data_IF_557205835257
#
_entry.id   IF_557205835257
#
_cell.length_a   1.000
_cell.length_b   1.000
_cell.length_c   1.000
_cell.angle_alpha   90.00
_cell.angle_beta   90.00
_cell.angle_gamma   90.00
#
_symmetry.space_group_name_H-M   'P 1'
#
loop_
_entity.id
_entity.type
_entity.pdbx_description
1 polymer ?
#
# COMPACT_ATOMS: atom_id res chain seq x y z
N UNK A 1 29.20 -26.02 1.99
CA UNK A 1 29.21 -24.50 2.28
C UNK A 1 28.84 -23.50 1.17
N UNK A 2 29.70 -23.74 0.21
CA UNK A 2 29.48 -22.69 -0.66
C UNK A 2 27.97 -22.66 -1.49
N UNK A 3 27.69 -24.30 -2.26
CA UNK A 3 26.71 -24.21 -2.76
C UNK A 3 25.30 -23.74 -2.11
N UNK A 4 24.88 -24.37 -1.06
CA UNK A 4 24.24 -24.06 0.03
C UNK A 4 24.00 -22.41 0.04
N UNK A 5 25.11 -21.82 0.55
CA UNK A 5 24.82 -20.20 0.76
C UNK A 5 24.35 -19.56 -0.88
N UNK A 6 24.98 -19.83 -2.19
CA UNK A 6 24.29 -19.97 -2.96
C UNK A 6 22.47 -19.88 -3.16
N UNK A 7 21.82 -20.90 -3.16
CA UNK A 7 20.57 -21.07 -3.55
C UNK A 7 19.95 -20.59 -2.17
N UNK A 8 20.72 -19.87 -1.02
CA UNK A 8 20.03 -19.22 -0.06
C UNK A 8 19.68 -17.49 -0.81
N UNK A 9 20.48 -17.34 -1.13
CA UNK A 9 20.61 -15.90 -1.94
C UNK A 9 19.64 -16.08 -2.95
N UNK A 10 19.69 -16.82 -3.91
CA UNK A 10 18.44 -17.03 -4.99
C UNK A 10 17.03 -17.13 -4.00
N UNK A 11 16.73 -17.40 -3.31
CA UNK A 11 15.55 -18.05 -2.76
C UNK A 11 15.11 -16.68 -2.06
N UNK A 12 16.11 -15.81 -1.40
CA UNK A 12 16.23 -14.29 -0.99
C UNK A 12 15.46 -13.33 -2.18
N UNK A 13 16.38 -13.49 -3.12
CA UNK A 13 16.17 -12.34 -3.95
C UNK A 13 14.50 -13.27 -4.70
N UNK A 14 14.51 -13.94 -4.89
CA UNK A 14 13.05 -14.55 -5.15
C UNK A 14 11.60 -13.64 -4.56
N UNK A 15 11.84 -14.03 -3.26
CA UNK A 15 10.95 -13.32 -1.76
C UNK A 15 10.76 -11.95 -1.96
N UNK A 16 11.92 -11.50 -2.55
CA UNK A 16 12.04 -9.92 -2.09
C UNK A 16 11.81 -9.59 -3.60
N UNK A 17 11.44 -10.14 -4.59
CA UNK A 17 11.26 -9.63 -5.92
C UNK A 17 9.98 -8.48 -6.28
N UNK A 18 8.70 -8.73 -5.63
CA UNK A 18 7.49 -8.06 -5.60
C UNK A 18 7.90 -7.40 -4.55
N UNK A 19 8.72 -6.70 -4.05
CA UNK A 19 9.30 -5.73 -3.08
C UNK A 19 10.21 -4.69 -4.23
N UNK A 20 10.99 -5.42 -4.62
CA UNK A 20 11.61 -4.62 -5.71
C UNK A 20 11.28 -3.99 -6.96
N UNK A 21 10.62 -4.84 -7.70
CA UNK A 21 9.64 -4.92 -8.81
C UNK A 21 8.81 -3.65 -8.70
N UNK A 22 7.87 -3.82 -7.68
CA UNK A 22 6.64 -2.87 -7.05
C UNK A 22 7.33 -1.42 -6.64
N UNK A 23 8.41 -1.41 -5.70
CA UNK A 23 9.02 -0.02 -5.88
C UNK A 23 9.51 0.27 -6.76
N UNK A 24 10.02 -0.17 -8.37
CA UNK A 24 10.50 0.26 -9.26
C UNK A 24 9.42 0.82 -10.12
N UNK A 25 8.32 0.18 -10.51
CA UNK A 25 7.44 0.42 -11.32
C UNK A 25 6.33 1.58 -10.23
N UNK A 26 5.47 1.80 -9.13
CA UNK A 26 4.96 2.28 -8.72
C UNK A 26 5.18 3.22 -7.55
N UNK A 27 7.12 3.37 -7.40
CA UNK A 27 7.77 4.17 -6.55
C UNK A 27 7.76 3.46 -5.24
N UNK A 28 8.20 4.02 -4.40
CA UNK A 28 8.48 3.63 -2.93
C UNK A 28 7.16 4.23 -2.06
N UNK A 29 6.43 3.59 -1.00
CA UNK A 29 5.25 4.34 -0.18
C UNK A 29 5.50 5.85 0.40
N UNK A 30 5.11 6.76 -0.27
CA UNK A 30 4.80 8.04 0.23
C UNK A 30 3.53 8.21 1.09
N UNK A 31 3.74 8.36 2.18
CA UNK A 31 2.74 9.62 3.15
C UNK A 31 2.06 10.65 2.59
N UNK A 32 0.78 11.36 2.32
CA UNK A 32 0.34 12.44 1.84
C UNK A 32 -0.62 12.98 3.05
N UNK A 33 -0.74 14.34 3.19
CA UNK A 33 -1.54 14.60 4.23
C UNK A 33 -2.85 14.97 3.32
N UNK A 34 -3.64 14.57 4.32
CA UNK A 34 -5.34 14.43 3.85
C UNK A 34 -5.81 15.41 4.88
N UNK A 35 -7.02 15.99 4.02
CA UNK A 35 -7.78 16.76 5.64
C UNK A 35 -9.27 16.34 5.25
N UNK A 36 -10.19 16.03 6.20
CA UNK A 36 -11.74 15.69 5.82
C UNK A 36 -12.61 17.31 5.96
N UNK A 37 -13.13 17.81 4.84
CA UNK A 37 -13.62 18.86 4.39
C UNK A 37 -14.67 19.53 6.07
N UNK A 38 -15.70 18.63 6.17
CA UNK A 38 -16.45 19.02 7.04
C UNK A 38 -15.89 19.16 8.71
N UNK A 39 -14.99 18.20 8.97
CA UNK A 39 -14.53 17.86 10.33
C UNK A 39 -13.48 18.42 10.83
N UNK A 40 -12.80 19.06 9.84
CA UNK A 40 -11.45 19.46 9.78
C UNK A 40 -9.61 19.09 10.51
N UNK A 41 -10.60 17.29 10.40
CA UNK A 41 -9.79 16.25 10.98
C UNK A 41 -8.54 15.97 9.95
N UNK A 42 -7.12 16.25 10.32
CA UNK A 42 -5.88 15.44 9.34
C UNK A 42 -5.58 14.62 9.58
N UNK A 43 -5.54 13.65 8.71
CA UNK A 43 -4.42 12.29 8.34
C UNK A 43 -3.97 11.81 7.65
N UNK A 44 -3.58 10.76 6.83
CA UNK A 44 -2.44 10.07 5.65
C UNK A 44 -3.13 9.24 4.78
N UNK A 45 -3.17 9.83 3.94
CA UNK A 45 -3.14 8.71 2.84
C UNK A 45 -1.60 8.19 2.00
N UNK A 46 -1.88 7.32 1.49
CA UNK A 46 -0.50 6.15 0.96
C UNK A 46 -0.60 6.13 -0.72
N UNK A 47 0.78 7.19 -1.41
CA UNK A 47 0.77 6.82 -2.38
C UNK A 47 1.83 5.78 -3.11
N UNK A 48 1.60 5.14 -4.17
CA UNK A 48 3.10 4.35 -4.52
C UNK A 48 2.77 3.11 -3.61
N UNK A 49 3.59 1.87 -4.07
CA UNK A 49 3.87 0.54 -3.58
C UNK A 49 3.72 0.34 -1.93
N UNK A 50 3.62 -0.12 -1.89
CA UNK A 50 2.84 -1.06 -0.29
C UNK A 50 3.50 -1.69 0.34
N UNK A 51 4.97 -1.13 1.15
CA UNK A 51 5.79 -1.88 1.59
C UNK A 51 5.02 -2.66 2.75
N UNK A 52 4.99 -1.51 3.90
CA UNK A 52 3.99 -2.12 4.77
C UNK A 52 2.87 -3.36 4.55
N UNK A 53 2.19 -3.01 3.11
CA UNK A 53 1.01 -4.48 3.17
C UNK A 53 2.17 -5.54 2.77
N UNK A 54 3.35 -5.17 2.11
CA UNK A 54 3.94 -6.28 1.86
C UNK A 54 4.47 -7.71 3.17
N UNK A 55 4.89 -6.87 4.33
CA UNK A 55 5.20 -7.59 5.39
C UNK A 55 4.04 -7.28 6.34
N UNK A 56 3.71 -6.86 6.63
CA UNK A 56 2.15 -7.16 7.60
C UNK A 56 0.91 -7.54 7.47
N UNK A 57 0.84 -7.69 5.87
CA UNK A 57 -0.85 -7.99 5.16
C UNK A 57 -1.90 -7.34 5.89
N UNK A 58 -2.63 -8.21 5.90
CA UNK A 58 -4.11 -7.71 6.20
C UNK A 58 -4.10 -7.01 7.42
N UNK A 59 -2.68 -6.82 8.56
CA UNK A 59 -2.55 -6.31 9.35
C UNK A 59 -2.97 -4.73 9.42
N UNK A 60 -2.41 -3.87 7.86
CA UNK A 60 -2.20 -3.19 7.65
C UNK A 60 -3.71 -2.23 7.33
N UNK A 61 -4.72 -2.44 6.87
CA UNK A 61 -5.86 -1.88 6.92
C UNK A 61 -6.17 -2.04 8.40
N UNK A 62 -6.71 -3.00 8.92
CA UNK A 62 -6.74 -2.80 10.54
C UNK A 62 -6.36 -1.48 11.39
N UNK A 63 -4.67 -1.45 11.10
CA UNK A 63 -4.06 -0.76 11.94
C UNK A 63 -4.19 0.87 11.21
N UNK A 64 -4.65 0.84 9.70
CA UNK A 64 -5.54 2.46 9.28
C UNK A 64 -6.66 2.70 9.33
N UNK A 65 -7.19 2.07 10.49
CA UNK A 65 -8.83 2.31 10.89
C UNK A 65 -9.99 1.31 9.85
N UNK A 66 -9.34 1.02 8.86
CA UNK A 66 -10.13 0.13 7.69
C UNK A 66 -10.50 -1.18 8.42
N UNK A 67 -10.84 -1.88 9.62
CA UNK A 67 -11.14 -3.02 9.97
C UNK A 67 -11.90 -3.92 9.44
N UNK A 68 -13.18 -3.83 8.82
CA UNK A 68 -13.83 -4.33 7.70
C UNK A 68 -13.09 -5.06 6.55
N UNK A 69 -12.49 -3.76 5.76
CA UNK A 69 -11.60 -4.46 4.68
C UNK A 69 -10.41 -5.13 5.45
N UNK A 70 -9.80 -5.18 6.65
CA UNK A 70 -8.73 -5.98 6.89
C UNK A 70 -9.48 -7.61 7.12
N UNK A 71 -10.29 -7.50 7.39
CA UNK A 71 -10.89 -8.80 7.78
C UNK A 71 -11.32 -9.62 6.62
N UNK A 72 -11.68 -9.02 5.12
CA UNK A 72 -11.65 -9.13 4.07
C UNK A 72 -10.62 -10.05 3.63
N UNK A 73 -9.28 -9.11 3.55
CA UNK A 73 -8.05 -9.31 3.31
C UNK A 73 -7.77 -10.54 3.95
N UNK A 74 -7.99 -10.70 4.90
CA UNK A 74 -7.67 -12.20 6.06
C UNK A 74 -8.30 -13.38 5.40
N UNK A 75 -9.82 -13.04 4.92
CA UNK A 75 -10.41 -14.53 4.47
C UNK A 75 -10.10 -14.31 3.26
N UNK A 76 -9.68 -13.59 1.97
CA UNK A 76 -8.83 -13.96 1.30
C UNK A 76 -7.95 -14.25 1.03
N UNK A 77 -6.94 -14.09 1.93
CA UNK A 77 -5.35 -14.23 2.12
C UNK A 77 -5.54 -16.28 2.53
N UNK A 78 -6.43 -16.49 3.18
CA UNK A 78 -7.08 -18.01 4.15
C UNK A 78 -7.30 -18.95 2.55
N UNK A 79 -8.34 -17.95 1.94
CA UNK A 79 -8.66 -19.08 0.63
C UNK A 79 -7.66 -19.02 -0.54
N UNK A 80 -6.84 -18.33 -0.79
CA UNK A 80 -5.85 -18.13 -2.18
C UNK A 80 -4.74 -18.81 -1.56
N UNK A 81 -4.45 -19.44 0.06
CA UNK A 81 -3.43 -19.86 0.36
C UNK A 81 -1.95 -18.64 0.10
N UNK A 82 -2.59 -17.54 0.98
CA UNK A 82 -1.70 -16.18 0.32
C UNK A 82 -1.12 -15.76 -0.42
N UNK A 83 -1.63 -16.17 -1.36
CA UNK A 83 -1.20 -15.75 -3.17
C UNK A 83 -2.01 -14.42 -2.88
N UNK A 84 -3.26 -13.94 -1.90
CA UNK A 84 -3.86 -12.63 -2.11
C UNK A 84 -2.77 -11.70 -1.66
N UNK A 85 -2.09 -11.67 -0.33
CA UNK A 85 -1.01 -11.17 0.09
C UNK A 85 0.52 -10.76 -0.71
N UNK A 86 0.63 -11.67 -1.69
CA UNK A 86 1.85 -10.72 -2.76
C UNK A 86 1.20 -10.03 -3.57
N UNK A 87 -0.56 -9.80 -3.93
CA UNK A 87 -0.68 -9.11 -4.72
C UNK A 87 -1.13 -8.05 -4.68
N UNK A 88 -1.69 -7.39 -3.34
CA UNK A 88 -2.30 -6.56 -2.67
C UNK A 88 -1.30 -5.66 -2.17
N UNK A 89 0.65 -5.64 -2.02
CA UNK A 89 0.65 -4.41 -1.82
C UNK A 89 1.12 -3.50 -2.76
N UNK A 90 0.81 -3.95 -4.15
CA UNK A 90 0.53 -2.96 -5.65
C UNK A 90 -0.58 -2.35 -5.33
N UNK A 91 -1.69 -2.92 -5.33
CA UNK A 91 -3.34 -2.06 -5.34
C UNK A 91 -3.42 -1.69 -4.15
N UNK A 92 -3.22 -2.07 -2.67
CA UNK A 92 -3.83 -1.24 -1.42
C UNK A 92 -3.88 -0.05 -1.17
N UNK A 93 -2.45 0.48 -1.09
CA UNK A 93 -2.16 2.12 -1.03
C UNK A 93 -3.29 2.69 -1.87
N UNK A 94 -3.18 2.25 -3.10
CA UNK A 94 -4.58 3.34 -4.47
C UNK A 94 -5.67 3.34 -3.78
N UNK A 95 -6.13 1.71 -3.71
CA UNK A 95 -7.01 1.41 -2.92
C UNK A 95 -7.90 2.32 -1.88
N UNK A 96 -6.70 2.08 -1.19
CA UNK A 96 -7.35 2.44 0.65
C UNK A 96 -7.11 4.70 0.33
N UNK A 97 -6.56 4.72 -0.15
CA UNK A 97 -6.49 6.42 -1.04
C UNK A 97 -7.72 6.86 -1.52
N UNK A 98 -8.01 5.74 -2.49
CA UNK A 98 -9.69 6.30 -3.45
C UNK A 98 -10.70 6.36 -2.14
N UNK A 99 -10.49 5.50 -1.11
CA UNK A 99 -11.52 5.47 -0.62
C UNK A 99 -11.30 6.66 0.35
N UNK A 100 -10.91 6.90 0.98
CA UNK A 100 -10.67 8.43 1.51
C UNK A 100 -11.10 9.50 0.79
N UNK A 101 -10.34 10.06 -0.31
CA UNK A 101 -10.85 10.79 -1.60
C UNK A 101 -12.08 11.15 -2.03
N UNK A 102 -12.97 9.30 -2.23
CA UNK A 102 -14.31 9.80 -2.30
C UNK A 102 -15.34 9.69 -1.26
N UNK A 103 -14.61 9.85 0.52
CA UNK A 103 -15.33 10.36 1.49
C UNK A 103 -14.94 11.21 2.26
N UNK A 104 -15.28 12.31 1.34
CA UNK A 104 -14.46 13.67 1.47
C UNK A 104 -13.62 14.41 2.67
N UNK A 105 -12.71 13.46 2.13
CA UNK A 105 -11.38 13.66 2.09
C UNK A 105 -10.51 14.46 1.22
N UNK A 106 -9.58 15.42 1.36
CA UNK A 106 -8.96 16.33 0.15
C UNK A 106 -7.33 16.30 0.26
N UNK A 107 -7.11 16.45 -0.36
CA UNK A 107 -5.09 16.13 -0.57
C UNK A 107 -4.74 17.63 -0.05
N UNK A 108 -3.89 17.91 1.41
CA UNK A 108 -3.40 18.85 2.07
C UNK A 108 -2.22 19.04 2.67
N UNK A 109 -1.33 18.40 1.21
CA UNK A 109 0.03 18.26 1.84
C UNK A 109 0.86 19.37 0.76
N UNK A 110 2.07 20.06 0.18
CA UNK A 110 2.77 20.45 -0.13
C UNK A 110 2.46 20.18 -1.24
N UNK A 111 2.15 21.25 -2.46
CA UNK A 111 1.85 21.07 -4.09
C UNK A 111 2.93 20.02 -4.72
N UNK A 112 3.97 20.07 -4.35
CA UNK A 112 4.65 18.65 -5.19
C UNK A 112 4.17 17.52 -4.88
N UNK A 113 3.74 17.01 -3.54
CA UNK A 113 2.93 15.77 -2.47
C UNK A 113 1.67 15.65 -2.95
N UNK A 114 1.26 16.84 -3.32
CA UNK A 114 -0.77 16.63 -3.91
C UNK A 114 -0.54 16.17 -5.49
N UNK A 115 0.47 16.74 -6.02
CA UNK A 115 0.58 16.46 -7.40
C UNK A 115 1.17 14.97 -7.70
N UNK A 116 2.28 14.25 -7.15
CA UNK A 116 2.64 12.97 -6.87
C UNK A 116 1.44 12.39 -6.66
N UNK A 117 0.97 12.43 -5.86
CA UNK A 117 -0.39 11.73 -5.54
C UNK A 117 -1.30 11.42 -5.78
N UNK A 118 -1.59 12.60 -6.99
CA UNK A 118 -2.43 12.29 -8.03
C UNK A 118 -2.02 11.50 -9.03
N UNK A 119 -0.34 11.64 -9.52
CA UNK A 119 -0.31 11.06 -10.47
C UNK A 119 -0.03 9.27 -10.13
N UNK A 120 0.13 9.02 -8.79
CA UNK A 120 0.36 7.53 -8.13
C UNK A 120 -1.17 6.96 -8.10
N UNK A 121 -1.95 7.81 -7.70
CA UNK A 121 -3.01 7.36 -7.33
C UNK A 121 -4.13 7.37 -8.51
N UNK A 122 -3.64 8.43 -9.71
CA UNK A 122 -4.67 8.18 -10.69
C UNK A 122 -6.13 9.06 -10.57
N UNK A 123 -5.69 10.26 -9.75
CA UNK A 123 -6.66 11.35 -9.65
C UNK A 123 -6.62 12.62 -10.59
N UNK A 124 -7.42 13.26 -10.90
CA UNK A 124 -7.63 14.47 -11.38
C UNK A 124 -7.95 15.99 -11.19
N UNK A 125 -7.80 16.06 -9.64
CA UNK A 125 -7.98 17.30 -8.93
C UNK A 125 -7.22 18.05 -7.91
#
# INVERSE_FOLDING_TARGET
>A
MSESSGLIIILLLLIFSPLILGSIFLGWQKKIKVKHMQSGVEKYCHAGYSWTYFFFGFFVPIFRGEISIGVFHLIFSIITFGLFQLVMPFLYNKQSSIRLLTNGWELNDTEENNTLARVRIGISF
#
